data_IF_353735131077
#
_entry.id   IF_353735131077
#
_cell.length_a   1.000
_cell.length_b   1.000
_cell.length_c   1.000
_cell.angle_alpha   90.00
_cell.angle_beta   90.00
_cell.angle_gamma   90.00
#
_symmetry.space_group_name_H-M   'P 1'
#
loop_
_entity.id
_entity.type
_entity.pdbx_description
1 polymer ?
#
# COMPACT_ATOMS: atom_id res chain seq x y z
N UNK A 1 -6.75 -22.67 7.25
CA UNK A 1 -6.76 -22.54 5.37
C UNK A 1 -5.89 -21.95 5.35
N UNK A 2 -4.63 -21.77 5.10
CA UNK A 2 -3.89 -20.49 4.14
C UNK A 2 -5.19 -19.87 2.54
N UNK A 3 -5.08 -18.92 2.93
CA UNK A 3 -6.40 -18.53 2.04
C UNK A 3 -5.51 -17.51 0.65
N UNK A 4 -5.85 -18.43 -0.37
CA UNK A 4 -4.90 -17.46 -1.69
C UNK A 4 -5.56 -15.92 -1.49
N UNK A 5 -4.22 -15.39 -2.13
CA UNK A 5 -4.48 -13.76 -2.13
C UNK A 5 -3.97 -13.23 -3.34
N UNK A 6 -4.96 -12.53 -3.73
CA UNK A 6 -3.85 -11.64 -5.24
C UNK A 6 -2.97 -10.86 -4.75
N UNK A 7 -1.84 -11.24 -5.43
CA UNK A 7 -0.56 -10.38 -4.47
C UNK A 7 0.43 -9.46 -5.79
N UNK A 8 -0.39 -9.27 -7.47
CA UNK A 8 0.22 -8.69 -8.34
C UNK A 8 -1.36 -8.53 -9.65
N UNK A 9 -1.75 -7.43 -9.96
CA UNK A 9 -2.58 -7.35 -10.94
C UNK A 9 -2.15 -6.69 -12.03
N UNK A 10 -2.12 -7.37 -13.30
CA UNK A 10 -1.51 -6.56 -14.41
C UNK A 10 -2.10 -6.89 -15.67
N UNK A 11 -2.51 -5.99 -16.28
CA UNK A 11 -3.51 -5.87 -17.94
C UNK A 11 -4.53 -7.06 -18.01
N UNK A 12 -5.62 -7.12 -16.35
CA UNK A 12 -6.26 -8.46 -16.39
C UNK A 12 -5.90 -9.36 -16.28
N UNK A 13 -4.54 -9.80 -15.77
CA UNK A 13 -4.04 -10.93 -15.46
C UNK A 13 -3.80 -10.98 -13.95
N UNK A 14 -3.81 -11.56 -12.99
CA UNK A 14 -4.04 -11.65 -11.02
C UNK A 14 -3.01 -12.95 -11.05
N UNK A 15 -1.80 -12.03 -10.42
CA UNK A 15 -1.08 -13.09 -9.67
C UNK A 15 -1.42 -14.09 -8.30
N UNK A 16 -2.15 -15.09 -8.51
CA UNK A 16 -2.46 -15.67 -7.20
C UNK A 16 -1.50 -16.15 -6.41
N UNK A 17 -1.31 -15.80 -4.78
CA UNK A 17 -0.63 -16.46 -4.11
C UNK A 17 -0.91 -17.60 -2.96
N UNK A 18 -0.80 -18.86 -3.08
CA UNK A 18 -1.54 -19.52 -2.39
C UNK A 18 -0.15 -20.71 -1.70
N UNK A 19 0.11 -20.26 -0.69
CA UNK A 19 1.61 -20.82 -0.25
C UNK A 19 2.21 -20.38 -0.60
N UNK A 20 3.32 -21.25 -0.86
CA UNK A 20 4.81 -20.96 -1.40
C UNK A 20 4.36 -21.35 -3.10
N UNK A 21 3.29 -21.01 -3.53
CA UNK A 21 3.10 -21.22 -5.29
C UNK A 21 2.44 -19.66 -5.65
N UNK A 22 2.86 -19.76 -6.93
CA UNK A 22 2.12 -18.29 -7.60
C UNK A 22 1.94 -18.90 -8.86
N UNK A 23 0.63 -18.42 -8.94
CA UNK A 23 -0.48 -19.02 -9.91
C UNK A 23 -0.84 -17.64 -10.80
N UNK A 24 -0.50 -17.68 -12.33
CA UNK A 24 -1.13 -16.43 -13.31
C UNK A 24 -2.24 -16.92 -13.28
N UNK A 25 -3.41 -16.18 -12.96
CA UNK A 25 -4.84 -15.97 -12.99
C UNK A 25 -5.57 -15.51 -14.28
N UNK A 26 -6.70 -15.25 -14.60
CA UNK A 26 -7.18 -14.71 -15.07
C UNK A 26 -9.50 -14.62 -14.39
N UNK A 27 -9.22 -13.19 -14.34
CA UNK A 27 -10.71 -13.05 -13.62
C UNK A 27 -11.96 -13.67 -14.87
N UNK A 28 -13.07 -14.66 -14.43
CA UNK A 28 -14.03 -14.99 -15.00
C UNK A 28 -14.83 -13.82 -15.73
N UNK A 29 -15.54 -13.96 -16.40
CA UNK A 29 -16.46 -13.38 -17.35
C UNK A 29 -17.40 -12.55 -16.43
N UNK A 30 -18.14 -13.42 -15.60
CA UNK A 30 -19.30 -13.03 -14.21
C UNK A 30 -18.68 -11.79 -13.83
N UNK A 31 -17.57 -11.76 -13.40
CA UNK A 31 -16.98 -10.54 -12.48
C UNK A 31 -17.26 -9.07 -13.45
N UNK A 32 -17.54 -9.02 -14.48
CA UNK A 32 -17.74 -7.82 -15.39
C UNK A 32 -19.13 -7.55 -15.47
N UNK A 33 -20.12 -8.77 -15.37
CA UNK A 33 -21.62 -8.55 -14.90
C UNK A 33 -22.10 -8.16 -13.68
N UNK A 34 -21.22 -8.65 -12.57
CA UNK A 34 -21.28 -7.71 -11.31
C UNK A 34 -20.69 -6.44 -10.65
N UNK A 35 -20.25 -5.93 -11.82
CA UNK A 35 -19.70 -4.87 -11.75
C UNK A 35 -18.24 -5.17 -11.03
N UNK A 36 -18.03 -6.04 -10.53
CA UNK A 36 -16.96 -6.68 -9.30
C UNK A 36 -15.27 -6.91 -10.11
N UNK A 37 -14.39 -5.64 -9.84
CA UNK A 37 -13.07 -6.03 -10.73
C UNK A 37 -12.50 -7.03 -9.00
N UNK A 38 -11.36 -7.63 -9.11
CA UNK A 38 -10.51 -7.93 -8.39
C UNK A 38 -9.63 -6.98 -8.07
N UNK A 39 -8.82 -7.59 -6.95
CA UNK A 39 -8.18 -6.08 -6.24
C UNK A 39 -6.47 -6.84 -6.07
N UNK A 40 -5.72 -6.21 -6.20
CA UNK A 40 -4.57 -6.62 -4.98
C UNK A 40 -4.84 -6.60 -3.71
N UNK A 41 -4.12 -7.65 -2.65
CA UNK A 41 -4.82 -8.31 -1.34
C UNK A 41 -6.63 -8.84 -1.10
N UNK A 42 -7.01 -9.67 -2.29
CA UNK A 42 -8.16 -9.72 -2.39
C UNK A 42 -8.09 -11.21 -2.29
N UNK A 43 -8.39 -11.94 -1.21
CA UNK A 43 -8.68 -13.05 -0.93
C UNK A 43 -9.44 -13.93 -1.90
N UNK A 44 -9.30 -15.09 -2.73
CA UNK A 44 -9.68 -15.56 -4.23
C UNK A 44 -9.47 -16.92 -3.75
N UNK A 45 -10.68 -17.32 -4.27
CA UNK A 45 -10.72 -19.46 -4.88
C UNK A 45 -10.06 -19.33 -6.07
N UNK A 46 -9.58 -20.39 -6.98
CA UNK A 46 -9.37 -20.51 -8.35
C UNK A 46 -9.14 -21.41 -8.65
N UNK A 47 -9.75 -22.25 -10.02
CA UNK A 47 -9.34 -23.06 -10.35
C UNK A 47 -8.37 -23.34 -11.80
N UNK A 48 -7.33 -24.39 -11.78
CA UNK A 48 -6.86 -24.82 -13.35
C UNK A 48 -7.85 -25.20 -13.95
N UNK A 49 -7.76 -24.84 -15.43
CA UNK A 49 -8.19 -25.31 -16.64
C UNK A 49 -7.74 -26.73 -16.93
N UNK A 50 -7.49 -27.30 -18.06
CA UNK A 50 -7.17 -28.04 -18.80
C UNK A 50 -5.77 -28.69 -19.32
N UNK A 51 -5.06 -26.62 -18.98
CA UNK A 51 -4.25 -26.67 -19.80
C UNK A 51 -3.32 -25.64 -18.76
N UNK A 52 -3.75 -26.30 -17.41
CA UNK A 52 -2.94 -25.68 -16.62
C UNK A 52 -3.24 -23.72 -15.98
N UNK A 53 -3.83 -23.50 -16.68
CA UNK A 53 -4.34 -21.98 -16.60
C UNK A 53 -5.16 -21.26 -15.52
N UNK A 54 -4.64 -20.65 -14.22
CA UNK A 54 -5.49 -19.88 -13.35
C UNK A 54 -6.73 -19.41 -13.56
N UNK A 55 -8.06 -19.81 -13.41
CA UNK A 55 -9.29 -19.10 -13.30
C UNK A 55 -9.74 -18.76 -11.83
N UNK A 56 -10.01 -17.53 -11.59
CA UNK A 56 -10.31 -16.58 -10.53
C UNK A 56 -11.48 -17.03 -10.50
N UNK A 57 -12.20 -17.99 -9.63
CA UNK A 57 -13.75 -18.28 -9.02
C UNK A 57 -14.51 -16.68 -8.47
N UNK A 58 -13.65 -17.15 -7.35
CA UNK A 58 -15.01 -15.92 -6.80
C UNK A 58 -14.01 -15.38 -5.98
N UNK A 59 -14.15 -13.87 -5.40
CA UNK A 59 -13.46 -12.85 -4.50
C UNK A 59 -14.09 -12.97 -2.74
N UNK A 60 -13.65 -13.73 -1.70
CA UNK A 60 -14.39 -13.58 -0.12
C UNK A 60 -14.69 -12.26 -0.25
N UNK A 61 -14.96 -12.49 1.02
CA UNK A 61 -15.42 -11.04 1.50
C UNK A 61 -14.54 -10.02 1.86
N UNK A 62 -14.77 -8.88 1.47
CA UNK A 62 -13.74 -7.90 1.91
C UNK A 62 -13.86 -7.11 3.28
N UNK A 63 -13.08 -7.03 4.19
CA UNK A 63 -13.20 -5.88 5.18
C UNK A 63 -12.88 -4.53 4.92
N UNK A 64 -12.03 -4.36 4.13
CA UNK A 64 -12.25 -3.04 3.15
C UNK A 64 -12.25 -2.69 1.63
N UNK A 65 -11.82 -2.00 0.41
CA UNK A 65 -11.12 -1.64 -0.06
C UNK A 65 -11.39 -0.43 -0.78
N UNK A 66 -10.38 -0.34 -1.79
CA UNK A 66 -10.01 1.23 -2.23
C UNK A 66 -9.84 1.39 -3.77
N UNK A 67 -10.17 2.41 -4.43
CA UNK A 67 -10.01 2.38 -6.10
C UNK A 67 -8.37 3.00 -5.71
N UNK A 68 -8.01 3.96 -5.22
CA UNK A 68 -6.35 4.47 -5.61
C UNK A 68 -6.13 4.60 -4.01
N UNK A 69 -4.86 3.44 -4.12
CA UNK A 69 -4.88 2.88 -4.79
C UNK A 69 -5.36 2.03 -5.16
N UNK A 70 -5.71 0.64 -5.88
CA UNK A 70 -6.79 -0.03 -6.26
C UNK A 70 -6.17 -1.60 -5.65
N UNK A 71 -6.60 -0.99 -4.39
CA UNK A 71 -6.41 -2.50 -3.05
C UNK A 71 -7.40 -2.91 -2.12
N UNK A 72 -7.32 -4.11 -1.59
CA UNK A 72 -8.49 -4.48 -0.45
C UNK A 72 -7.89 -5.21 -0.16
N UNK A 73 -9.11 -5.31 1.33
CA UNK A 73 -8.20 -6.07 3.09
C UNK A 73 -6.86 -5.46 3.79
N UNK A 74 -6.75 -3.88 3.51
CA UNK A 74 -5.73 -3.31 3.88
C UNK A 74 -5.65 -3.78 5.66
N UNK A 75 -4.81 -3.99 6.49
CA UNK A 75 -4.95 -3.75 7.60
C UNK A 75 -4.43 -2.12 8.32
N UNK A 76 -3.31 -1.72 7.71
CA UNK A 76 -2.44 -0.27 8.01
C UNK A 76 -2.08 0.19 6.83
N UNK A 77 -2.49 1.32 6.76
CA UNK A 77 -1.77 3.12 6.09
C UNK A 77 -0.58 3.43 6.45
N UNK A 78 0.47 3.64 5.91
CA UNK A 78 1.40 4.11 6.27
C UNK A 78 1.37 5.87 5.30
N UNK A 79 0.98 6.68 5.82
CA UNK A 79 0.80 7.77 4.78
C UNK A 79 2.39 8.40 5.23
N UNK A 80 3.08 9.07 4.00
CA UNK A 80 4.57 9.83 4.16
C UNK A 80 4.67 11.08 3.75
N UNK A 81 4.56 12.20 4.54
CA UNK A 81 4.36 13.14 4.42
C UNK A 81 5.89 14.06 4.96
N UNK A 82 6.44 14.81 4.13
CA UNK A 82 7.43 15.64 4.18
C UNK A 82 7.39 17.06 4.66
N UNK A 83 8.30 18.10 4.99
CA UNK A 83 8.54 19.58 5.00
C UNK A 83 9.33 20.16 4.04
N UNK A 84 9.91 18.96 3.43
CA UNK A 84 10.88 19.23 2.49
C UNK A 84 10.16 18.88 0.86
N UNK A 85 10.67 19.38 -0.09
CA UNK A 85 10.08 18.88 -1.18
C UNK A 85 10.19 17.79 -2.04
N UNK A 86 8.59 17.34 -2.19
CA UNK A 86 7.82 17.83 -2.03
C UNK A 86 6.88 18.00 -0.45
N UNK A 87 6.71 19.58 -0.31
CA UNK A 87 5.89 19.60 0.85
C UNK A 87 4.70 19.45 1.00
N UNK A 88 4.65 18.55 1.48
CA UNK A 88 3.05 17.80 2.27
C UNK A 88 1.78 18.88 2.33
N UNK A 89 1.06 19.47 1.75
CA UNK A 89 -0.04 20.18 2.70
C UNK A 89 -1.25 19.17 3.52
N UNK A 90 -0.87 19.73 4.30
CA UNK A 90 -2.50 18.96 5.51
C UNK A 90 -3.32 18.63 4.62
N UNK A 91 -4.54 19.47 4.10
CA UNK A 91 -5.86 19.31 3.62
C UNK A 91 -5.71 17.93 2.79
N UNK A 92 -4.43 17.46 2.21
CA UNK A 92 -4.79 16.29 1.04
C UNK A 92 -3.98 15.38 2.10
N UNK A 93 -3.26 15.60 2.45
CA UNK A 93 -2.89 14.36 3.99
C UNK A 93 -4.51 13.80 4.61
N UNK A 94 -5.27 14.63 5.39
CA UNK A 94 -6.32 14.87 6.15
C UNK A 94 -7.27 13.92 4.97
N UNK A 95 -7.40 14.69 4.17
CA UNK A 95 -8.27 13.58 3.36
C UNK A 95 -8.52 12.30 2.93
N UNK A 96 -6.74 11.78 2.87
CA UNK A 96 -6.25 10.03 2.54
C UNK A 96 -6.31 10.04 3.77
N UNK A 97 -6.01 10.42 5.15
CA UNK A 97 -5.98 9.79 6.41
C UNK A 97 -8.20 9.46 6.66
N UNK A 98 -8.91 10.36 6.37
CA UNK A 98 -10.16 10.37 6.46
C UNK A 98 -10.73 9.11 6.02
N UNK A 99 -10.43 8.84 4.82
CA UNK A 99 -10.82 7.66 3.78
C UNK A 99 -10.33 6.27 4.21
N UNK A 100 -9.20 5.99 5.15
CA UNK A 100 -8.72 4.75 5.62
C UNK A 100 -9.02 4.90 6.76
N UNK A 101 -9.23 5.66 7.42
CA UNK A 101 -9.83 5.45 8.51
C UNK A 101 -11.35 5.25 8.54
N UNK A 102 -11.72 6.15 7.91
CA UNK A 102 -13.33 5.42 7.49
C UNK A 102 -13.23 3.68 7.71
N UNK A 103 -12.26 3.64 6.73
CA UNK A 103 -12.90 1.83 5.76
C UNK A 103 -11.96 1.24 7.22
N UNK A 104 -11.85 1.80 8.38
CA UNK A 104 -11.00 1.03 9.52
C UNK A 104 -9.79 0.46 9.43
N UNK A 105 -8.88 1.04 8.60
CA UNK A 105 -7.35 0.98 8.45
C UNK A 105 -6.88 1.47 9.85
N UNK A 106 -5.54 0.83 10.68
CA UNK A 106 -4.71 1.89 11.14
C UNK A 106 -4.19 2.78 10.56
N UNK A 107 -4.14 3.67 11.15
CA UNK A 107 -2.99 4.59 10.41
C UNK A 107 -1.73 4.85 11.09
N UNK A 108 -0.44 5.05 10.16
CA UNK A 108 0.92 5.05 10.18
C UNK A 108 1.33 6.02 9.70
N UNK A 109 1.78 7.72 10.43
CA UNK A 109 1.83 9.02 9.91
C UNK A 109 3.31 8.97 9.96
N UNK A 110 4.27 9.00 8.82
CA UNK A 110 5.57 9.07 8.36
C UNK A 110 6.49 10.29 8.03
N UNK A 111 6.57 11.20 8.98
CA UNK A 111 7.52 12.27 8.62
C UNK A 111 8.94 12.18 7.78
N UNK A 112 8.67 12.11 6.81
CA UNK A 112 10.30 11.88 5.86
C UNK A 112 11.10 12.70 5.76
N UNK A 113 12.18 12.39 5.32
CA UNK A 113 12.94 13.45 5.13
C UNK A 113 13.69 14.25 6.21
N UNK A 114 13.38 13.55 7.62
CA UNK A 114 14.07 14.34 9.01
C UNK A 114 15.09 14.31 9.22
N UNK A 115 16.09 13.54 8.23
CA UNK A 115 18.06 14.41 7.67
C UNK A 115 18.25 15.90 7.39
N UNK A 116 16.95 16.52 6.74
CA UNK A 116 16.53 17.49 5.78
C UNK A 116 15.71 18.54 6.29
N UNK A 117 14.95 18.33 6.91
CA UNK A 117 13.99 19.14 7.72
C UNK A 117 13.46 18.10 8.89
N UNK A 118 12.95 18.38 10.14
CA UNK A 118 12.63 17.49 11.02
C UNK A 118 11.02 17.42 10.84
N UNK A 119 10.26 18.58 10.31
CA UNK A 119 9.12 18.52 10.09
C UNK A 119 8.25 18.87 11.21
N UNK A 120 9.05 19.70 12.07
CA UNK A 120 8.11 20.05 13.25
C UNK A 120 6.81 20.10 13.49
N UNK A 121 6.12 21.20 12.58
CA UNK A 121 5.05 21.61 12.05
C UNK A 121 4.32 20.79 11.84
N UNK A 122 4.63 19.75 10.93
CA UNK A 122 3.89 18.76 10.78
C UNK A 122 3.74 17.70 11.86
N UNK A 123 5.16 17.18 12.55
CA UNK A 123 4.53 16.39 13.55
C UNK A 123 3.99 17.07 15.05
N UNK A 124 3.80 18.34 14.83
CA UNK A 124 2.34 19.06 15.99
C UNK A 124 1.37 18.52 16.26
N UNK A 125 1.17 19.27 14.30
CA UNK A 125 -0.45 19.24 13.94
C UNK A 125 -0.64 17.61 14.40
N UNK A 126 -0.16 16.51 13.74
CA UNK A 126 -0.83 15.30 14.14
C UNK A 126 -0.34 14.36 15.17
N UNK A 127 0.38 15.03 15.99
CA UNK A 127 0.77 14.30 17.57
C UNK A 127 -0.34 14.64 18.34
N UNK A 128 -1.71 15.69 17.99
CA UNK A 128 -2.49 15.73 18.63
C UNK A 128 -3.48 14.77 18.30
N UNK A 129 -3.43 13.93 17.69
CA UNK A 129 -4.69 12.91 17.22
C UNK A 129 -3.96 11.41 17.86
N UNK A 130 -4.65 10.01 17.70
CA UNK A 130 -4.19 9.49 18.28
C UNK A 130 -3.34 8.56 17.09
N UNK A 131 -2.86 8.84 15.89
CA UNK A 131 -1.74 8.12 15.16
C UNK A 131 -0.85 7.89 15.37
N UNK A 132 -0.05 6.75 15.06
CA UNK A 132 1.17 6.74 15.00
C UNK A 132 2.26 7.36 14.38
N UNK A 133 2.91 8.08 14.79
CA UNK A 133 3.76 9.34 14.21
C UNK A 133 5.16 8.96 14.38
N UNK A 134 5.78 8.69 13.19
CA UNK A 134 7.36 8.44 13.00
C UNK A 134 8.00 9.31 12.35
N UNK A 135 9.21 10.15 12.69
CA UNK A 135 9.73 10.60 11.92
C UNK A 135 10.52 9.44 11.15
N UNK A 136 11.28 9.99 10.02
CA UNK A 136 11.95 9.15 9.06
C UNK A 136 12.54 9.55 8.57
N UNK A 137 14.01 9.11 7.69
CA UNK A 137 14.65 9.25 7.08
C UNK A 137 15.41 8.33 6.02
N UNK A 138 14.61 8.02 5.04
CA UNK A 138 15.39 6.65 3.83
C UNK A 138 17.30 6.89 3.92
N UNK A 139 17.18 8.20 3.99
CA UNK A 139 18.88 8.27 3.71
C UNK A 139 19.61 7.94 4.86
N UNK A 140 19.44 8.41 6.24
CA UNK A 140 19.96 7.85 7.44
C UNK A 140 19.29 6.88 7.82
N UNK A 141 18.57 6.48 7.97
CA UNK A 141 17.44 5.13 8.61
C UNK A 141 17.40 5.40 9.61
N UNK A 142 16.67 6.61 9.86
CA UNK A 142 16.26 7.06 11.46
C UNK A 142 14.57 6.52 11.13
N UNK A 143 13.92 6.44 12.77
CA UNK A 143 12.93 5.97 12.74
C UNK A 143 12.33 4.48 11.70
N UNK A 144 13.26 3.39 10.72
CA UNK A 144 12.83 2.73 10.05
C UNK A 144 12.45 1.28 10.92
N UNK A 145 13.28 1.23 11.99
CA UNK A 145 12.94 0.62 13.00
C UNK A 145 11.81 0.17 13.87
N UNK A 146 11.51 1.52 14.14
CA UNK A 146 10.68 1.95 14.69
C UNK A 146 9.16 1.27 13.48
N UNK A 147 9.33 1.52 12.70
CA UNK A 147 8.53 1.97 11.36
C UNK A 147 8.42 -0.13 11.03
N UNK A 148 9.18 -0.49 11.09
CA UNK A 148 9.12 -1.85 11.02
C UNK A 148 8.69 -3.10 11.61
N UNK A 149 8.83 -2.46 12.97
CA UNK A 149 7.83 -2.65 14.29
C UNK A 149 6.64 -2.54 14.01
N UNK A 150 6.36 -1.55 13.60
CA UNK A 150 4.92 -0.82 14.03
C UNK A 150 3.76 -1.54 12.40
N UNK A 151 4.40 -2.13 11.39
CA UNK A 151 3.28 -2.72 10.22
C UNK A 151 4.11 -4.22 10.49
N UNK A 152 4.69 -4.88 10.92
CA UNK A 152 5.10 -6.45 11.27
C UNK A 152 3.82 -7.14 11.25
N UNK A 153 3.59 -7.82 10.15
CA UNK A 153 2.38 -8.93 10.55
C UNK A 153 1.36 -8.33 9.81
N UNK A 154 1.29 -7.23 9.01
CA UNK A 154 0.18 -6.66 8.63
C UNK A 154 0.15 -6.06 7.34
N UNK A 155 -1.04 -6.79 6.20
CA UNK A 155 -0.86 -5.63 5.28
C UNK A 155 -1.00 -4.21 5.26
N UNK A 156 -0.11 -3.75 4.56
CA UNK A 156 0.17 -1.97 4.32
C UNK A 156 -0.09 -1.58 3.52
N UNK A 157 -0.72 -0.64 3.13
CA UNK A 157 -0.49 0.40 2.01
C UNK A 157 0.07 1.47 2.30
N UNK A 158 1.49 2.15 1.63
CA UNK A 158 2.15 3.41 1.25
C UNK A 158 1.66 3.94 0.31
N UNK A 159 1.00 5.40 0.80
CA UNK A 159 1.02 6.48 0.18
C UNK A 159 1.36 7.93 0.47
N UNK A 160 1.25 8.76 -0.55
CA UNK A 160 1.98 10.63 -0.18
C UNK A 160 2.06 10.64 -1.55
N UNK A 161 2.69 12.24 -1.59
CA UNK A 161 3.30 12.84 -2.39
C UNK A 161 4.34 12.10 -3.27
N UNK A 162 4.29 12.32 -5.27
CA UNK A 162 4.96 11.60 -5.33
C UNK A 162 6.53 12.40 -4.93
N UNK A 163 7.72 11.87 -5.27
CA UNK A 163 8.96 12.54 -4.03
C UNK A 163 9.13 12.52 -2.92
N UNK A 164 7.88 12.58 -2.35
CA UNK A 164 8.08 12.00 -1.22
C UNK A 164 9.37 11.48 0.10
N UNK A 165 9.59 10.40 -0.80
CA UNK A 165 10.27 8.86 -0.07
C UNK A 165 9.98 8.11 -0.54
N UNK A 166 9.14 7.62 -0.82
CA UNK A 166 8.34 6.36 -0.63
C UNK A 166 8.72 4.97 -1.24
N UNK A 167 9.24 4.97 -2.22
CA UNK A 167 10.37 3.87 -2.77
C UNK A 167 11.55 3.88 -2.20
N UNK A 168 12.06 4.30 -1.72
CA UNK A 168 13.33 4.62 -1.19
C UNK A 168 12.56 4.07 0.42
N UNK A 169 11.91 4.50 1.05
CA UNK A 169 11.49 3.77 2.07
C UNK A 169 11.21 2.49 2.39
N UNK A 170 10.61 2.10 1.46
CA UNK A 170 10.60 0.84 1.32
C UNK A 170 11.42 -0.57 0.61
N UNK A 171 12.29 0.17 0.48
CA UNK A 171 13.68 -0.62 -0.29
C UNK A 171 14.49 -0.50 0.87
N UNK A 172 14.16 0.34 1.89
CA UNK A 172 15.19 0.69 3.37
C UNK A 172 14.78 -0.81 4.44
N UNK A 173 13.43 -0.69 4.31
CA UNK A 173 12.50 -1.39 5.27
C UNK A 173 12.87 -3.49 4.61
N UNK A 174 12.05 -3.86 3.39
CA UNK A 174 12.78 -4.82 2.77
C UNK A 174 13.92 -4.41 1.48
N UNK A 175 15.30 -4.45 1.62
CA UNK A 175 16.28 -4.41 0.42
C UNK A 175 15.60 -5.18 -0.79
N UNK A 176 15.10 -6.24 -1.05
CA UNK A 176 14.45 -7.75 -1.64
C UNK A 176 13.33 -7.10 -2.89
N UNK A 177 12.41 -5.84 -1.83
CA UNK A 177 11.57 -5.40 -3.02
C UNK A 177 12.35 -4.69 -3.83
N UNK A 178 14.17 -4.22 -4.25
CA UNK A 178 14.35 -3.53 -5.70
C UNK A 178 13.75 -2.46 -6.56
N UNK A 179 13.12 -1.64 -5.63
CA UNK A 179 11.85 -0.95 -6.37
C UNK A 179 12.69 0.47 -6.85
N UNK A 180 12.99 0.54 -8.39
CA UNK A 180 13.13 1.44 -9.32
C UNK A 180 13.07 2.92 -8.44
N UNK A 181 14.30 3.31 -7.83
CA UNK A 181 14.35 5.14 -7.16
C UNK A 181 14.55 5.72 -8.71
N UNK A 182 13.45 6.41 -9.52
CA UNK A 182 13.89 7.22 -10.70
C UNK A 182 13.62 8.89 -10.09
N UNK A 183 14.07 9.39 -10.54
CA UNK A 183 13.39 11.10 -10.79
C UNK A 183 12.01 10.55 -11.06
N UNK A 184 11.47 11.61 -10.18
CA UNK A 184 10.20 11.81 -9.94
C UNK A 184 9.11 11.62 -11.37
N UNK A 185 8.12 10.29 -11.06
CA UNK A 185 7.65 9.32 -12.27
C UNK A 185 6.92 10.28 -12.62
N UNK A 186 7.03 10.89 -13.60
CA UNK A 186 6.80 11.92 -14.68
C UNK A 186 5.15 10.39 -15.30
N UNK A 187 5.84 9.39 -14.99
CA UNK A 187 4.80 8.37 -15.89
C UNK A 187 3.70 7.74 -15.30
N UNK A 188 3.69 7.88 -14.12
CA UNK A 188 2.01 7.60 -14.10
C UNK A 188 1.74 8.81 -12.87
N UNK A 189 0.92 10.09 -13.44
CA UNK A 189 -0.02 10.63 -12.84
C UNK A 189 -1.26 9.99 -12.05
N UNK A 190 -0.56 9.00 -10.87
CA UNK A 190 -1.75 8.15 -10.25
C UNK A 190 -0.73 8.08 -8.88
N UNK A 191 -0.72 8.72 -7.65
CA UNK A 191 -0.14 7.98 -6.33
C UNK A 191 -0.58 7.06 -6.08
#
# INVERSE_FOLDING_TARGET
>A
METAVITKALSGFYYVRDGDTLVECRARGRFRLEKTSPLVGDYVTYSLDSNGKGMIDSILPRKNSFSRPAVANIDCMVLLISAVNPVTEPFVADRVIAAFQQAGCEIIICVNKSDLDSGDKLYEIYSKTNYKIIRTSANSGEGIDELRRAISGKLCVFTGNSGVGKSSLINRLSPDFSIKVGEVSEKLGRG
#
